data_IF_014638491795
#
_entry.id   IF_014638491795
#
_cell.length_a   1.000
_cell.length_b   1.000
_cell.length_c   1.000
_cell.angle_alpha   90.00
_cell.angle_beta   90.00
_cell.angle_gamma   90.00
#
_symmetry.space_group_name_H-M   'P 1'
#
loop_
_entity.id
_entity.type
_entity.pdbx_description
1 polymer ?
#
# COMPACT_ATOMS: atom_id res chain seq x y z
N UNK A 1 -76.91 -0.38 2.91
CA UNK A 1 -76.36 -1.41 3.72
C UNK A 1 -75.19 -1.90 2.82
N UNK A 2 -73.93 -2.80 3.43
CA UNK A 2 -73.06 -2.81 2.65
C UNK A 2 -72.59 -2.27 1.07
N UNK A 3 -71.26 -2.07 0.99
CA UNK A 3 -69.95 -2.77 1.58
C UNK A 3 -68.98 -2.12 1.66
N UNK A 4 -67.92 -1.31 2.71
CA UNK A 4 -67.54 -1.03 3.18
C UNK A 4 -66.00 -1.92 3.16
N UNK A 5 -65.76 -2.13 2.04
CA UNK A 5 -64.35 -3.80 2.00
C UNK A 5 -62.99 -3.36 1.21
N UNK A 6 -62.87 -2.39 0.65
CA UNK A 6 -62.13 -2.03 -0.30
C UNK A 6 -60.84 -1.29 0.52
N UNK A 7 -60.17 -1.23 1.44
CA UNK A 7 -59.40 -0.48 1.84
C UNK A 7 -57.76 -0.74 2.70
N UNK A 8 -58.19 -2.15 2.72
CA UNK A 8 -56.88 -2.95 3.47
C UNK A 8 -56.05 -3.94 2.39
N UNK A 9 -56.19 -4.09 1.16
CA UNK A 9 -55.15 -4.99 0.25
C UNK A 9 -54.39 -4.05 -0.20
N UNK A 10 -53.76 -2.76 -0.39
CA UNK A 10 -52.75 -2.07 -0.55
C UNK A 10 -51.61 -1.97 0.16
N UNK A 11 -52.46 -2.39 1.51
CA UNK A 11 -50.85 -2.60 2.71
C UNK A 11 -50.48 -3.40 2.48
N UNK A 12 -50.40 -4.65 2.17
CA UNK A 12 -49.93 -6.23 2.39
C UNK A 12 -48.71 -6.46 1.28
N UNK A 13 -49.10 -5.67 -0.07
CA UNK A 13 -48.30 -5.72 -1.21
C UNK A 13 -46.55 -5.13 -0.65
N UNK A 14 -46.85 -4.10 0.50
CA UNK A 14 -45.26 -3.67 0.55
C UNK A 14 -44.58 -4.36 1.44
N UNK A 15 -45.06 -5.38 2.05
CA UNK A 15 -44.35 -6.41 2.90
C UNK A 15 -43.54 -7.31 2.58
N UNK A 16 -43.79 -8.03 1.11
CA UNK A 16 -43.34 -9.33 0.88
C UNK A 16 -42.25 -8.45 -0.39
N UNK A 17 -42.09 -7.85 -0.63
CA UNK A 17 -40.73 -6.77 -1.46
C UNK A 17 -38.94 -6.49 -0.53
N UNK A 18 -39.78 -7.03 0.87
CA UNK A 18 -38.62 -7.02 1.91
C UNK A 18 -38.09 -8.02 2.01
N UNK A 19 -37.98 -9.43 1.64
CA UNK A 19 -37.91 -10.79 2.08
C UNK A 19 -37.09 -11.62 0.77
N UNK A 20 -37.18 -10.44 -0.85
CA UNK A 20 -36.57 -11.18 -1.20
C UNK A 20 -35.30 -10.54 -1.71
N UNK A 21 -34.08 -11.32 -1.11
CA UNK A 21 -32.47 -11.28 -1.68
C UNK A 21 -31.61 -10.01 -1.52
N UNK A 22 -31.48 -9.93 -0.09
CA UNK A 22 -30.47 -9.59 0.92
C UNK A 22 -29.36 -10.61 0.84
N UNK A 23 -29.28 -11.24 -0.23
CA UNK A 23 -28.33 -12.43 -0.69
C UNK A 23 -26.91 -11.24 -1.43
N UNK A 24 -25.89 -10.93 0.24
CA UNK A 24 -24.99 -10.53 0.08
C UNK A 24 -23.96 -11.84 -0.14
N UNK A 25 -23.93 -11.82 -2.06
CA UNK A 25 -22.42 -12.38 -2.15
C UNK A 25 -21.44 -11.69 -2.09
N UNK A 26 -20.59 -12.05 -0.74
CA UNK A 26 -19.56 -11.33 -0.57
C UNK A 26 -18.65 -12.41 -1.83
N UNK A 27 -18.25 -11.61 -3.20
CA UNK A 27 -17.49 -12.15 -4.00
C UNK A 27 -16.21 -11.58 -3.11
N UNK A 28 -15.71 -11.81 -2.82
CA UNK A 28 -14.16 -11.72 -2.41
C UNK A 28 -13.84 -12.10 -3.69
N UNK A 29 -13.55 -11.73 -4.99
CA UNK A 29 -12.15 -11.72 -5.96
C UNK A 29 -10.72 -11.85 -5.29
N UNK A 30 -10.55 -12.24 -4.39
CA UNK A 30 -9.04 -11.72 -3.90
C UNK A 30 -8.64 -12.55 -5.28
N UNK A 31 -7.34 -11.72 -6.11
CA UNK A 31 -7.12 -12.36 -7.27
C UNK A 31 -6.00 -13.27 -7.01
N UNK A 32 -6.88 -14.69 -7.68
CA UNK A 32 -6.50 -16.20 -7.89
C UNK A 32 -4.46 -15.64 -8.00
N UNK A 33 -4.00 -15.99 -7.12
CA UNK A 33 -2.19 -16.16 -6.68
C UNK A 33 -1.82 -17.07 -7.99
N UNK A 34 -2.52 -17.42 -8.39
CA UNK A 34 -1.79 -17.90 -10.07
C UNK A 34 -1.49 -17.05 -11.07
N UNK A 35 -2.00 -15.79 -11.20
CA UNK A 35 -1.99 -15.02 -12.24
C UNK A 35 -0.92 -13.93 -12.17
N UNK A 36 -0.91 -13.57 -11.13
CA UNK A 36 0.01 -12.77 -10.82
C UNK A 36 1.48 -12.76 -10.53
N UNK A 37 1.88 -14.65 -10.35
CA UNK A 37 3.22 -15.21 -10.57
C UNK A 37 3.68 -15.76 -11.74
N UNK A 38 3.00 -15.82 -12.88
CA UNK A 38 3.28 -15.80 -13.97
C UNK A 38 4.40 -14.69 -14.54
N UNK A 39 4.42 -13.56 -14.25
CA UNK A 39 5.06 -12.51 -14.94
C UNK A 39 6.16 -12.39 -14.38
N UNK A 40 6.21 -12.86 -13.07
CA UNK A 40 7.79 -12.41 -12.39
C UNK A 40 8.99 -13.01 -12.91
N UNK A 41 9.84 -12.30 -13.46
CA UNK A 41 10.89 -12.78 -14.01
C UNK A 41 12.10 -13.84 -12.52
N UNK A 42 12.44 -14.88 -12.54
CA UNK A 42 13.12 -15.61 -11.34
C UNK A 42 14.15 -16.03 -12.69
N UNK A 43 15.02 -15.75 -12.06
CA UNK A 43 16.23 -17.17 -12.47
C UNK A 43 16.37 -18.41 -11.98
N UNK A 44 17.81 -18.81 -12.46
CA UNK A 44 17.48 -20.51 -12.32
C UNK A 44 17.78 -21.02 -11.14
N UNK A 45 18.15 -19.82 -10.07
CA UNK A 45 18.12 -20.20 -8.20
C UNK A 45 17.07 -19.34 -7.78
N UNK A 46 15.79 -19.60 -8.21
CA UNK A 46 14.57 -18.69 -7.44
C UNK A 46 14.39 -17.58 -7.52
N UNK A 47 15.88 -16.96 -7.45
CA UNK A 47 15.48 -15.45 -7.34
C UNK A 47 15.05 -14.23 -8.18
N UNK A 48 14.14 -13.58 -7.67
CA UNK A 48 13.25 -12.71 -8.53
C UNK A 48 14.56 -11.64 -9.19
N UNK A 49 14.80 -11.61 -10.24
CA UNK A 49 15.87 -10.32 -11.09
C UNK A 49 14.95 -9.38 -11.24
N UNK A 50 15.58 -8.15 -10.93
CA UNK A 50 14.56 -6.75 -10.80
C UNK A 50 15.74 -6.30 -12.17
N UNK A 51 14.91 -5.92 -13.33
CA UNK A 51 15.52 -5.05 -14.96
C UNK A 51 16.60 -4.53 -13.67
N UNK A 52 17.45 -3.88 -15.67
CA UNK A 52 18.74 -2.81 -15.44
C UNK A 52 18.38 -2.04 -14.56
N UNK A 53 19.34 -1.44 -13.03
CA UNK A 53 19.15 -0.84 -12.44
C UNK A 53 19.63 0.96 -12.83
N UNK A 54 18.38 1.37 -13.59
CA UNK A 54 19.12 3.04 -13.87
C UNK A 54 19.76 3.25 -12.57
N UNK A 55 21.10 4.13 -13.10
CA UNK A 55 22.22 4.95 -11.96
C UNK A 55 21.10 5.70 -11.15
N UNK A 56 21.24 5.93 -9.68
CA UNK A 56 20.98 6.16 -8.46
C UNK A 56 21.45 7.74 -9.10
N UNK A 57 20.51 8.76 -8.63
CA UNK A 57 21.07 10.26 -8.83
C UNK A 57 22.32 10.52 -8.31
N UNK A 58 23.17 11.13 -8.32
CA UNK A 58 24.68 11.41 -7.43
C UNK A 58 24.04 12.44 -6.51
N UNK A 59 22.67 12.64 -6.29
CA UNK A 59 22.32 13.66 -5.28
C UNK A 59 22.69 13.58 -3.95
N UNK A 60 22.83 14.62 -3.02
CA UNK A 60 23.61 14.42 -1.62
C UNK A 60 22.36 13.51 -1.06
N UNK A 61 20.95 13.26 -1.04
CA UNK A 61 19.83 12.93 -0.52
C UNK A 61 19.74 11.32 -0.32
N UNK A 62 20.54 11.47 -1.70
CA UNK A 62 20.22 9.99 -2.09
C UNK A 62 21.41 8.56 -1.61
N UNK A 63 22.57 9.72 -1.27
CA UNK A 63 23.76 9.05 -0.60
C UNK A 63 23.40 9.24 0.88
N UNK A 64 22.82 10.18 1.61
CA UNK A 64 22.71 9.71 2.76
C UNK A 64 21.86 8.13 3.08
N UNK A 65 21.90 7.52 4.26
CA UNK A 65 21.60 6.07 4.23
C UNK A 65 20.23 6.37 4.85
N UNK A 66 20.36 7.22 5.73
CA UNK A 66 18.94 7.97 6.55
C UNK A 66 17.79 8.28 6.13
N UNK A 67 18.29 9.26 4.80
CA UNK A 67 17.25 10.30 4.28
C UNK A 67 16.47 9.31 2.96
N UNK A 68 17.24 8.33 2.27
CA UNK A 68 17.14 6.97 1.44
C UNK A 68 16.21 6.36 1.93
N UNK A 69 16.70 5.36 3.01
CA UNK A 69 15.39 4.87 3.93
C UNK A 69 14.67 5.62 4.24
N UNK A 70 14.73 6.60 4.84
CA UNK A 70 12.63 7.25 5.09
C UNK A 70 12.34 7.73 3.80
N UNK A 71 13.06 8.33 2.85
CA UNK A 71 12.01 8.58 1.50
C UNK A 71 11.15 6.57 1.13
N UNK A 72 12.24 5.72 0.79
CA UNK A 72 11.40 4.56 0.91
C UNK A 72 10.52 4.38 1.73
N UNK A 73 10.16 4.59 3.00
CA UNK A 73 9.67 4.05 3.61
C UNK A 73 8.61 4.88 3.48
N UNK A 74 8.58 6.43 3.09
CA UNK A 74 7.18 7.09 3.20
C UNK A 74 6.70 6.94 2.07
N UNK A 75 7.38 6.34 0.42
CA UNK A 75 6.75 6.18 -0.43
C UNK A 75 5.79 4.44 -0.51
N UNK A 76 6.76 3.65 0.25
CA UNK A 76 5.66 2.33 0.32
C UNK A 76 4.70 2.62 1.33
N UNK A 77 4.62 3.33 2.54
CA UNK A 77 3.41 3.35 3.22
C UNK A 77 2.56 4.78 3.18
N UNK A 78 2.36 5.25 1.79
CA UNK A 78 1.72 6.04 0.76
C UNK A 78 0.62 5.15 0.03
N UNK A 79 2.08 4.39 -0.53
CA UNK A 79 1.32 3.54 -1.23
C UNK A 79 0.41 2.59 -0.60
N UNK A 80 0.45 1.75 0.44
CA UNK A 80 -0.17 1.22 1.58
C UNK A 80 -1.61 1.53 1.75
N UNK A 81 -1.20 3.16 2.25
CA UNK A 81 -2.46 3.80 2.65
C UNK A 81 -3.63 4.01 1.21
N UNK A 82 -3.02 4.15 0.03
CA UNK A 82 -3.81 3.42 -0.79
C UNK A 82 -4.51 2.57 -1.74
N UNK A 83 -3.79 1.62 -1.41
CA UNK A 83 -4.02 0.44 -1.89
C UNK A 83 -5.13 -0.11 -0.80
N UNK A 84 -5.10 0.27 0.72
CA UNK A 84 -6.69 -0.09 1.52
C UNK A 84 -6.98 1.14 1.49
N UNK A 85 -7.11 2.18 0.88
CA UNK A 85 -8.39 3.03 0.60
C UNK A 85 -9.15 2.08 -0.75
N UNK A 86 -8.28 1.77 -2.00
CA UNK A 86 -8.98 1.14 -3.32
C UNK A 86 -9.32 -0.35 -2.75
N UNK A 87 -9.02 -0.82 -1.62
CA UNK A 87 -9.97 -2.41 -1.69
C UNK A 87 -11.12 -2.67 -1.75
N UNK A 88 -11.71 -2.19 -2.00
CA UNK A 88 -13.43 -2.13 -2.10
C UNK A 88 -13.97 -1.36 -4.05
N UNK A 89 -12.54 -0.93 -4.60
CA UNK A 89 -12.73 -0.51 -6.26
C UNK A 89 -12.43 -1.65 -6.96
N UNK A 90 -12.95 -1.50 -8.17
CA UNK A 90 -12.52 -2.50 -9.24
C UNK A 90 -11.79 -1.78 -10.01
N UNK A 91 -10.84 -3.16 -10.47
CA UNK A 91 -9.38 -2.98 -11.36
C UNK A 91 -8.92 -4.35 -10.31
N UNK A 92 -7.66 -4.36 -11.11
CA UNK A 92 -6.55 -5.91 -10.63
C UNK A 92 -5.59 -5.02 -9.81
N UNK A 93 -5.46 -5.94 -8.53
CA UNK A 93 -4.17 -5.36 -7.76
C UNK A 93 -3.34 -4.93 -8.16
N UNK A 94 -2.32 -5.11 -9.60
CA UNK A 94 -1.83 -4.88 -10.28
C UNK A 94 -1.63 -3.33 -10.66
N UNK A 95 -3.08 -2.85 -11.62
CA UNK A 95 -3.41 -1.44 -12.19
C UNK A 95 -3.75 -0.64 -10.37
N UNK A 96 -3.81 -0.82 -9.55
CA UNK A 96 -3.86 -0.34 -8.53
C UNK A 96 -2.46 -0.06 -7.56
N UNK A 97 -1.78 -1.17 -7.93
CA UNK A 97 -0.31 -0.52 -7.11
C UNK A 97 0.58 0.41 -8.17
N UNK A 98 0.63 0.12 -9.28
CA UNK A 98 0.85 0.98 -10.93
C UNK A 98 0.33 2.32 -10.08
N UNK A 99 -0.78 2.35 -10.34
CA UNK A 99 -1.54 3.51 -10.33
C UNK A 99 -1.15 4.56 -8.26
N UNK A 100 -1.08 3.40 -7.44
CA UNK A 100 -0.85 4.25 -6.24
C UNK A 100 0.78 4.95 -6.02
N UNK A 101 1.71 3.65 -6.84
CA UNK A 101 3.02 4.29 -6.75
C UNK A 101 3.45 5.47 -7.37
N UNK A 102 2.63 5.69 -8.58
CA UNK A 102 2.39 7.22 -9.23
C UNK A 102 2.20 8.31 -8.40
N UNK A 103 0.76 8.02 -7.65
CA UNK A 103 0.05 8.97 -6.54
C UNK A 103 0.67 9.50 -5.64
N UNK A 104 1.77 8.58 -4.85
CA UNK A 104 2.17 8.67 -3.17
C UNK A 104 3.15 10.01 -3.43
N UNK A 105 3.83 10.19 -4.32
CA UNK A 105 5.28 11.28 -4.55
C UNK A 105 4.25 12.63 -4.75
N UNK A 106 4.00 13.13 -3.67
CA UNK A 106 2.92 14.08 -3.59
C UNK A 106 3.24 14.74 -2.16
N UNK A 107 3.36 16.10 -2.50
CA UNK A 107 3.83 16.92 -1.16
C UNK A 107 2.68 16.68 -0.18
N UNK A 108 1.70 16.81 -0.46
CA UNK A 108 0.39 16.64 0.79
C UNK A 108 0.55 15.32 1.33
N UNK A 109 1.06 13.81 0.56
CA UNK A 109 1.02 13.09 0.84
C UNK A 109 2.20 12.44 2.24
N UNK A 110 3.14 12.95 1.83
CA UNK A 110 4.89 13.26 1.90
C UNK A 110 4.86 14.47 3.57
N UNK A 111 3.58 15.04 4.06
CA UNK A 111 3.91 15.68 4.65
C UNK A 111 3.99 15.76 6.00
N UNK A 112 3.85 14.05 6.92
CA UNK A 112 3.99 13.82 8.13
C UNK A 112 5.43 12.94 8.45
N UNK A 113 6.30 12.64 7.34
CA UNK A 113 7.64 12.27 7.51
C UNK A 113 8.15 13.36 8.28
N UNK A 114 9.76 12.82 8.37
CA UNK A 114 10.74 13.53 8.83
C UNK A 114 11.43 14.47 8.05
N UNK A 115 11.64 14.19 6.98
CA UNK A 115 12.44 15.45 5.97
C UNK A 115 11.27 16.04 5.54
N UNK A 116 11.57 17.39 4.65
CA UNK A 116 10.91 18.13 4.49
C UNK A 116 9.60 17.97 3.59
N UNK A 117 8.62 18.11 2.96
CA UNK A 117 7.75 17.93 1.93
C UNK A 117 8.88 17.73 0.32
N UNK A 118 9.38 18.98 0.06
CA UNK A 118 10.12 18.91 -1.22
C UNK A 118 11.32 17.64 -1.06
N UNK A 119 12.13 17.76 0.00
CA UNK A 119 12.71 16.40 -0.02
C UNK A 119 12.43 14.88 -0.22
N UNK A 120 10.84 14.96 0.84
CA UNK A 120 10.64 13.31 0.61
C UNK A 120 10.10 13.06 -0.97
N UNK A 121 9.37 14.59 -1.75
CA UNK A 121 8.79 14.12 -3.16
C UNK A 121 10.19 13.61 -3.71
N UNK A 122 11.25 14.39 -3.65
CA UNK A 122 12.56 14.53 -4.60
C UNK A 122 13.25 12.58 -4.44
N UNK A 123 13.29 12.06 -2.49
CA UNK A 123 13.45 10.81 -3.12
C UNK A 123 13.09 10.12 -3.44
N UNK A 124 11.53 9.84 -3.19
CA UNK A 124 10.34 9.07 -3.81
C UNK A 124 10.24 8.91 -5.72
N UNK A 125 9.95 10.10 -5.99
CA UNK A 125 10.07 10.46 -7.34
C UNK A 125 11.28 9.82 -7.70
N UNK A 126 12.72 9.92 -7.39
CA UNK A 126 13.77 9.15 -8.06
C UNK A 126 14.18 7.98 -7.18
N UNK A 127 13.24 7.40 -6.51
CA UNK A 127 13.24 6.06 -6.16
C UNK A 127 12.02 5.12 -7.28
N UNK A 128 11.34 5.49 -7.36
CA UNK A 128 10.23 5.62 -8.89
C UNK A 128 11.25 5.53 -10.04
N UNK A 129 11.54 6.83 -10.52
CA UNK A 129 12.44 6.56 -11.54
C UNK A 129 13.62 5.46 -11.60
N UNK A 130 14.17 4.99 -10.27
CA UNK A 130 15.22 4.20 -10.48
C UNK A 130 14.94 2.48 -10.44
N UNK A 131 13.85 2.10 -9.66
CA UNK A 131 13.22 1.21 -9.13
C UNK A 131 11.96 0.75 -9.23
N UNK A 132 11.45 1.30 -10.15
CA UNK A 132 9.55 1.35 -11.02
C UNK A 132 9.42 -0.28 -10.16
N UNK A 133 9.88 -0.91 -11.66
CA UNK A 133 9.72 -2.67 -11.65
C UNK A 133 10.11 -3.41 -10.54
N UNK A 134 11.18 -2.89 -9.67
CA UNK A 134 11.61 -3.64 -8.00
C UNK A 134 10.52 -3.21 -7.44
N UNK A 135 10.19 -2.08 -7.18
CA UNK A 135 9.20 -1.45 -6.08
C UNK A 135 7.56 -2.39 -6.58
N UNK A 136 7.07 -2.32 -7.38
CA UNK A 136 6.00 -2.79 -8.00
C UNK A 136 5.66 -4.23 -7.80
N UNK A 137 7.17 -5.02 -8.25
CA UNK A 137 6.65 -6.74 -8.30
C UNK A 137 7.05 -6.86 -6.80
N UNK A 138 7.75 -5.94 -6.09
CA UNK A 138 7.80 -6.72 -4.80
C UNK A 138 6.58 -6.20 -3.91
N UNK A 139 5.84 -5.04 -3.85
CA UNK A 139 4.97 -4.85 -3.34
C UNK A 139 3.28 -5.55 -4.14
N UNK A 140 3.38 -6.12 -5.21
CA UNK A 140 2.38 -7.02 -5.31
C UNK A 140 3.17 -8.72 -5.06
N UNK A 141 3.77 -8.54 -4.56
CA UNK A 141 4.64 -9.73 -3.64
C UNK A 141 3.90 -10.16 -2.34
N UNK A 142 4.10 -8.57 -1.76
CA UNK A 142 3.58 -8.64 -0.28
C UNK A 142 2.60 -8.80 -0.42
N UNK A 143 1.70 -8.31 -0.92
CA UNK A 143 -0.06 -8.35 -0.88
C UNK A 143 -0.64 -9.15 -1.50
N UNK A 144 0.17 -10.59 -1.90
CA UNK A 144 -0.54 -11.95 -2.28
C UNK A 144 0.38 -12.21 -1.61
N UNK A 145 1.45 -12.33 -0.44
CA UNK A 145 1.64 -13.05 0.25
C UNK A 145 0.81 -13.66 1.48
N UNK A 146 0.45 -11.63 1.65
CA UNK A 146 -0.20 -10.89 3.22
C UNK A 146 -1.51 -10.28 2.30
N UNK A 147 -2.70 -10.40 3.09
CA UNK A 147 -3.85 -10.27 3.24
C UNK A 147 -3.46 -8.69 3.26
N UNK A 148 -3.34 -8.14 4.44
CA UNK A 148 -3.00 -6.71 4.94
C UNK A 148 -1.18 -6.95 5.60
N UNK A 149 0.02 -6.57 4.72
CA UNK A 149 1.09 -6.36 5.10
C UNK A 149 1.56 -5.25 6.06
N UNK A 150 2.23 -5.87 7.07
CA UNK A 150 2.76 -5.06 8.36
C UNK A 150 3.41 -3.84 7.87
N UNK A 151 3.38 -2.10 8.31
CA UNK A 151 4.68 -1.26 7.75
C UNK A 151 6.08 -2.31 7.70
N UNK A 152 6.40 -3.08 8.78
CA UNK A 152 7.74 -3.60 8.98
C UNK A 152 8.09 -5.07 7.65
N UNK A 153 7.05 -5.85 7.19
CA UNK A 153 6.87 -6.59 6.28
C UNK A 153 7.42 -5.59 4.97
N UNK A 154 6.59 -4.74 4.62
CA UNK A 154 6.25 -3.84 3.32
C UNK A 154 7.71 -3.30 3.71
N UNK A 155 8.44 -2.53 4.56
CA UNK A 155 10.02 -2.18 4.83
C UNK A 155 10.47 -3.26 4.17
N UNK A 156 11.05 -4.21 5.12
CA UNK A 156 11.14 -5.42 4.96
C UNK A 156 11.55 -5.86 2.88
N UNK A 157 10.66 -6.16 2.49
CA UNK A 157 10.56 -6.56 1.33
C UNK A 157 10.88 -5.77 0.46
N UNK A 158 10.14 -4.57 0.33
CA UNK A 158 10.49 -3.43 -0.78
C UNK A 158 11.58 -2.81 -0.41
N UNK A 159 12.50 -1.91 0.91
CA UNK A 159 12.95 -0.98 1.01
C UNK A 159 14.27 -1.53 1.76
N UNK A 160 14.08 -2.80 1.74
CA UNK A 160 15.41 -3.58 2.32
C UNK A 160 15.90 -4.22 1.36
N UNK A 161 15.02 -5.33 0.62
CA UNK A 161 15.24 -6.38 -0.37
C UNK A 161 15.15 -6.13 -1.81
N UNK A 162 14.47 -5.02 -2.19
CA UNK A 162 14.25 -4.81 -3.78
C UNK A 162 15.27 -3.40 -4.26
N UNK A 163 14.44 -2.37 -2.97
CA UNK A 163 15.18 -0.91 -3.36
C UNK A 163 16.64 -0.37 -2.69
N UNK A 164 17.16 -1.64 -2.59
CA UNK A 164 18.31 -1.38 -1.28
C UNK A 164 18.32 -0.19 -0.26
N UNK A 165 17.41 0.43 0.04
CA UNK A 165 17.32 2.19 0.41
C UNK A 165 17.49 1.91 2.23
N UNK A 166 17.51 0.84 2.75
CA UNK A 166 17.50 0.51 4.52
C UNK A 166 17.94 -0.42 4.64
N UNK A 167 19.50 -0.46 4.75
CA UNK A 167 20.85 -1.58 4.78
C UNK A 167 20.76 -1.89 6.29
N UNK A 168 21.00 -2.53 6.58
CA UNK A 168 21.38 -3.54 7.77
C UNK A 168 21.74 -2.34 8.99
N UNK A 169 20.80 -2.19 9.86
CA UNK A 169 21.03 -1.28 11.10
C UNK A 169 20.43 0.34 10.54
N UNK A 170 20.16 0.47 9.39
CA UNK A 170 19.50 1.69 9.26
C UNK A 170 17.50 1.07 9.12
N UNK A 171 17.25 2.15 10.10
CA UNK A 171 15.72 2.23 10.37
C UNK A 171 15.34 3.46 9.53
N UNK A 172 13.91 4.19 9.47
CA UNK A 172 13.16 4.87 8.67
C UNK A 172 13.21 6.11 10.06
N UNK A 173 13.94 7.67 9.74
CA UNK A 173 13.69 8.29 10.51
C UNK A 173 12.43 8.08 11.80
N UNK A 174 11.05 8.01 10.69
CA UNK A 174 9.88 8.05 11.10
C UNK A 174 9.64 7.27 12.14
N UNK A 175 10.18 5.92 11.94
CA UNK A 175 10.05 5.13 13.15
C UNK A 175 10.99 5.14 14.58
N UNK A 176 12.08 5.70 14.24
CA UNK A 176 13.05 6.44 15.13
C UNK A 176 12.56 7.12 16.05
N UNK A 177 11.88 8.06 15.48
CA UNK A 177 11.20 9.46 16.37
C UNK A 177 9.75 9.07 16.97
N UNK A 178 9.42 7.85 16.10
CA UNK A 178 7.50 7.40 17.29
C UNK A 178 8.65 6.59 18.15
N UNK A 179 9.18 5.86 17.98
CA UNK A 179 9.63 4.97 18.83
C UNK A 179 10.38 5.64 20.50
N UNK A 180 10.87 6.95 20.34
CA UNK A 180 11.65 8.25 21.18
C UNK A 180 10.47 9.01 21.85
N UNK A 181 9.59 8.93 20.99
CA UNK A 181 8.42 9.38 21.67
C UNK A 181 7.34 8.60 22.65
N UNK A 182 7.24 7.65 22.08
CA UNK A 182 6.87 6.44 23.01
C UNK A 182 7.50 6.60 24.26
N UNK A 183 9.01 5.93 24.09
CA UNK A 183 10.13 5.96 25.42
C UNK A 183 9.79 7.07 26.30
N UNK A 184 9.74 8.11 25.92
CA UNK A 184 9.20 9.80 26.54
C UNK A 184 8.35 9.55 27.45
N UNK A 185 7.07 9.46 26.63
CA UNK A 185 5.67 9.55 27.05
C UNK A 185 5.66 8.04 28.33
N UNK A 186 5.82 6.48 27.87
CA UNK A 186 6.49 5.76 29.10
C UNK A 186 6.95 5.99 30.47
N UNK A 187 7.89 7.09 30.40
CA UNK A 187 8.67 7.77 31.11
C UNK A 187 8.39 8.64 32.25
N UNK A 188 7.84 9.50 31.75
CA UNK A 188 6.65 10.58 32.12
C UNK A 188 5.24 9.84 33.41
N UNK A 189 4.82 8.85 32.75
CA UNK A 189 3.76 7.96 33.32
C UNK A 189 4.25 6.99 34.78
N UNK A 190 5.67 7.14 34.95
CA UNK A 190 6.34 6.39 36.19
C UNK A 190 6.72 7.53 37.33
#
# INVERSE_FOLDING_TARGET
>A
MASSYQRTFHCLIKLLSLILAVSCIKSSNAPKKSEVLSEIQVNADGQIVYGPKAEIPADKLFQDPAAFCEGCYGLVMEVSKLLDKWEAEEGSMKDHVDTACFTACNVHKLNSYVLSPPKMVKLCTGILGHYEEALTTSLLLAYTRYEKPSPEQLTKMVCREAVPACRTGVQPMSVTRKEDRMKKEKAQEL
#
